data_IF_041634813852
#
_entry.id   IF_041634813852
#
_cell.length_a   1.000
_cell.length_b   1.000
_cell.length_c   1.000
_cell.angle_alpha   90.00
_cell.angle_beta   90.00
_cell.angle_gamma   90.00
#
_symmetry.space_group_name_H-M   'P 1'
#
loop_
_entity.id
_entity.type
_entity.pdbx_description
1 polymer ?
#
# COMPACT_ATOMS: atom_id res chain seq x y z
N UNK A 1 1.43 -12.59 -2.11
CA UNK A 1 1.31 -11.55 -0.98
C UNK A 1 1.71 -11.25 -0.22
N UNK A 2 1.75 -10.26 0.00
CA UNK A 2 1.71 -9.91 2.15
C UNK A 2 0.85 -9.84 2.84
N UNK A 3 -0.30 -9.78 2.35
CA UNK A 3 -1.95 -9.81 3.23
C UNK A 3 -3.06 -10.88 2.93
N UNK A 4 -2.65 -12.28 3.01
CA UNK A 4 -3.16 -13.26 3.04
C UNK A 4 -4.71 -13.52 3.42
N UNK A 5 -5.07 -12.43 4.49
CA UNK A 5 -6.08 -12.63 5.23
C UNK A 5 -7.29 -11.70 4.46
N UNK A 6 -6.55 -10.58 4.13
CA UNK A 6 -7.65 -9.76 2.67
C UNK A 6 -7.60 -10.63 1.39
N UNK A 7 -6.63 -10.86 0.80
CA UNK A 7 -6.74 -12.03 -0.13
C UNK A 7 -7.97 -12.73 -0.46
N UNK A 8 -7.72 -13.17 0.86
CA UNK A 8 -9.21 -14.57 1.05
C UNK A 8 -10.46 -13.74 1.24
N UNK A 9 -10.48 -12.68 1.92
CA UNK A 9 -11.82 -12.23 2.01
C UNK A 9 -12.11 -11.08 1.27
N UNK A 10 -11.26 -10.92 -0.12
CA UNK A 10 -11.88 -10.62 -1.37
C UNK A 10 -11.86 -11.34 -2.59
N UNK A 11 -11.11 -12.36 -2.59
CA UNK A 11 -11.39 -13.97 -2.85
C UNK A 11 -12.88 -14.55 -2.77
N UNK A 12 -13.02 -14.66 -1.46
CA UNK A 12 -14.40 -15.05 -0.86
C UNK A 12 -15.35 -13.93 -1.79
N UNK A 13 -15.45 -12.79 -1.50
CA UNK A 13 -16.50 -11.85 -1.58
C UNK A 13 -16.84 -12.13 -3.09
N UNK A 14 -15.72 -11.90 -4.02
CA UNK A 14 -16.31 -11.70 -5.25
C UNK A 14 -16.38 -13.11 -5.92
N UNK A 15 -16.32 -14.45 -5.34
CA UNK A 15 -16.50 -15.31 -5.49
C UNK A 15 -18.09 -15.93 -5.20
N UNK A 16 -18.86 -14.93 -4.42
CA UNK A 16 -20.39 -15.51 -3.40
C UNK A 16 -20.55 -16.23 -2.73
N UNK A 17 -18.90 -16.41 -2.33
CA UNK A 17 -18.23 -18.11 -1.15
C UNK A 17 -18.26 -17.33 0.14
N UNK A 18 -18.99 -18.28 0.94
CA UNK A 18 -17.53 -18.15 2.82
C UNK A 18 -16.84 -18.40 2.85
N UNK A 19 -16.14 -17.54 3.38
CA UNK A 19 -14.84 -17.22 3.32
C UNK A 19 -13.63 -18.37 4.09
N UNK A 20 -14.61 -19.27 4.84
CA UNK A 20 -14.07 -20.05 5.07
C UNK A 20 -14.06 -21.67 3.94
N UNK A 21 -14.50 -21.23 2.85
CA UNK A 21 -14.35 -21.63 1.81
C UNK A 21 -12.93 -21.46 0.84
N UNK A 22 -12.27 -20.82 1.10
CA UNK A 22 -11.10 -19.85 0.11
C UNK A 22 -10.16 -20.22 1.43
N UNK A 23 -8.95 -21.03 0.79
CA UNK A 23 -7.71 -21.14 1.24
C UNK A 23 -6.14 -20.42 0.92
N UNK A 24 -5.89 -19.62 1.36
CA UNK A 24 -4.63 -18.64 0.45
C UNK A 24 -3.74 -19.31 1.21
N UNK A 25 -2.48 -19.74 0.93
CA UNK A 25 -1.49 -20.28 1.08
C UNK A 25 0.01 -19.43 0.61
N UNK A 26 0.83 -19.20 1.29
CA UNK A 26 1.59 -18.04 0.92
C UNK A 26 3.02 -18.50 1.25
N UNK A 27 3.89 -19.22 0.09
CA UNK A 27 5.35 -19.38 0.07
C UNK A 27 6.02 -18.60 0.80
N UNK A 28 7.02 -18.50 1.10
CA UNK A 28 8.44 -17.60 1.48
C UNK A 28 8.58 -16.38 -0.08
N UNK A 29 7.87 -14.94 1.03
CA UNK A 29 7.19 -13.90 -0.26
C UNK A 29 8.95 -13.54 -0.96
N UNK A 30 10.15 -13.57 -0.10
CA UNK A 30 11.41 -12.95 -0.69
C UNK A 30 11.45 -11.48 -0.57
N UNK A 31 10.61 -10.84 -0.60
CA UNK A 31 9.84 -9.58 -0.50
C UNK A 31 8.69 -8.82 -1.22
N UNK A 32 8.56 -7.87 -1.24
CA UNK A 32 7.41 -7.08 -1.28
C UNK A 32 7.28 -5.71 -1.50
N UNK A 33 7.83 -4.96 -0.57
CA UNK A 33 8.27 -3.47 -0.46
C UNK A 33 6.54 -2.59 -0.36
N UNK A 34 5.91 -3.11 -0.35
CA UNK A 34 4.17 -2.69 -0.36
C UNK A 34 3.93 -3.34 -1.75
N UNK A 35 4.27 -3.49 -2.95
CA UNK A 35 4.00 -3.72 -4.02
C UNK A 35 2.92 -4.83 -3.86
N UNK A 36 3.13 -6.03 -2.55
CA UNK A 36 2.07 -7.11 -2.55
C UNK A 36 1.09 -7.36 -1.30
N UNK A 37 0.82 -6.08 -1.23
CA UNK A 37 -0.12 -5.24 -0.20
C UNK A 37 -1.64 -5.66 -0.68
N UNK A 38 -2.16 -5.54 -2.21
CA UNK A 38 -3.05 -5.28 -3.11
C UNK A 38 -3.23 -6.65 -3.58
N UNK A 39 -4.79 -6.25 -4.20
CA UNK A 39 -4.93 -7.36 -4.68
C UNK A 39 -4.36 -7.31 -6.14
N UNK A 40 -3.82 -8.10 -6.22
CA UNK A 40 -2.89 -8.50 -7.58
C UNK A 40 -3.58 -9.54 -8.60
N UNK A 41 -3.18 -10.78 -9.25
CA UNK A 41 -3.42 -11.37 -9.90
C UNK A 41 -4.37 -12.80 -9.12
N UNK A 42 -4.58 -13.22 -7.88
CA UNK A 42 -5.34 -14.09 -7.09
C UNK A 42 -6.67 -14.09 -7.59
N UNK A 43 -7.40 -12.86 -7.47
CA UNK A 43 -8.57 -12.81 -7.35
C UNK A 43 -9.09 -13.23 -9.03
N UNK A 44 -8.63 -12.62 -10.16
CA UNK A 44 -7.81 -13.42 -11.20
C UNK A 44 -8.15 -14.71 -11.67
N UNK A 45 -6.96 -15.05 -10.98
CA UNK A 45 -6.78 -16.77 -10.88
C UNK A 45 -7.57 -17.22 -10.40
N UNK A 46 -8.29 -17.18 -9.55
CA UNK A 46 -9.68 -17.87 -8.92
C UNK A 46 -11.20 -17.66 -9.69
N UNK A 47 -11.33 -16.31 -10.67
CA UNK A 47 -12.66 -16.16 -11.24
C UNK A 47 -12.29 -17.10 -12.17
N UNK A 48 -11.07 -17.42 -13.66
CA UNK A 48 -10.57 -18.13 -14.64
C UNK A 48 -11.22 -19.37 -13.84
N UNK A 49 -10.56 -20.08 -12.97
CA UNK A 49 -10.34 -21.22 -11.99
C UNK A 49 -12.23 -21.73 -12.16
N UNK A 50 -12.80 -20.88 -11.52
CA UNK A 50 -14.04 -20.93 -11.54
C UNK A 50 -15.10 -21.33 -13.09
N UNK A 51 -14.42 -20.14 -14.00
CA UNK A 51 -15.30 -20.39 -15.29
C UNK A 51 -14.65 -21.66 -16.14
N UNK A 52 -13.35 -21.86 -16.31
CA UNK A 52 -13.08 -22.83 -16.84
C UNK A 52 -13.27 -24.22 -15.86
N UNK A 53 -13.83 -24.66 -14.47
CA UNK A 53 -14.03 -25.80 -13.86
C UNK A 53 -12.29 -26.67 -13.84
N UNK A 54 -11.31 -25.77 -13.93
CA UNK A 54 -10.21 -26.60 -13.80
C UNK A 54 -8.71 -26.07 -13.05
N UNK A 55 -7.82 -26.21 -12.91
CA UNK A 55 -6.73 -25.22 -11.94
C UNK A 55 -6.34 -24.61 -13.13
N UNK A 56 -6.31 -23.01 -12.54
CA UNK A 56 -5.86 -22.26 -13.01
C UNK A 56 -4.02 -21.51 -12.61
N UNK A 57 -2.75 -21.40 -13.11
CA UNK A 57 -1.52 -20.83 -13.03
C UNK A 57 -1.64 -20.04 -13.69
N UNK A 58 -1.74 -18.43 -12.71
CA UNK A 58 -1.65 -17.01 -13.91
C UNK A 58 0.02 -16.73 -13.50
N UNK A 59 0.41 -16.19 -14.44
CA UNK A 59 1.69 -15.11 -14.04
C UNK A 59 1.95 -14.69 -15.15
N UNK A 60 2.05 -12.83 -14.73
CA UNK A 60 1.99 -12.28 -15.53
C UNK A 60 3.39 -11.94 -16.26
N UNK A 61 3.67 -11.76 -17.25
CA UNK A 61 5.09 -11.04 -18.13
C UNK A 61 5.58 -10.21 -17.50
N UNK A 62 6.85 -9.58 -18.03
CA UNK A 62 7.26 -8.09 -17.22
C UNK A 62 6.61 -7.27 -17.72
N UNK A 63 6.09 -6.77 -19.35
CA UNK A 63 5.26 -5.98 -19.39
C UNK A 63 3.59 -5.58 -19.08
N UNK A 64 3.23 -6.60 -18.76
CA UNK A 64 2.22 -6.64 -17.97
C UNK A 64 2.08 -6.34 -16.57
N UNK A 65 3.40 -7.08 -16.06
CA UNK A 65 3.66 -6.24 -14.69
C UNK A 65 3.72 -4.69 -14.24
N UNK A 66 4.90 -4.34 -15.38
CA UNK A 66 4.58 -2.88 -15.74
C UNK A 66 3.41 -1.93 -15.99
N UNK A 67 2.46 -2.83 -16.66
CA UNK A 67 1.19 -2.24 -16.74
C UNK A 67 0.25 -2.24 -15.35
N UNK A 68 0.29 -3.23 -14.68
CA UNK A 68 -0.81 -3.48 -13.50
C UNK A 68 -0.57 -3.37 -12.13
N UNK A 69 0.85 -3.59 -11.80
CA UNK A 69 1.29 -3.36 -10.55
C UNK A 69 1.28 -1.58 -10.37
N UNK A 70 1.11 -1.57 -8.48
CA UNK A 70 1.32 -0.43 -8.05
C UNK A 70 2.78 0.07 -8.44
N UNK A 71 2.94 1.17 -7.94
CA UNK A 71 3.52 2.10 -8.68
C UNK A 71 4.21 2.77 -7.11
N UNK A 72 5.41 3.34 -7.05
CA UNK A 72 5.87 4.15 -5.70
C UNK A 72 4.84 5.61 -5.40
N UNK A 73 4.44 6.11 -4.42
CA UNK A 73 3.90 7.02 -4.73
C UNK A 73 5.14 8.74 -4.74
N UNK A 74 4.69 9.22 -5.74
CA UNK A 74 5.05 10.54 -5.35
C UNK A 74 4.74 11.14 -4.49
N UNK A 75 5.32 12.39 -3.60
CA UNK A 75 5.50 13.10 -2.28
C UNK A 75 5.69 14.27 -2.26
N UNK A 76 4.83 15.41 -1.77
CA UNK A 76 5.60 16.74 -1.78
C UNK A 76 6.07 16.78 0.01
N UNK A 77 6.91 16.81 0.06
CA UNK A 77 6.89 16.72 1.66
C UNK A 77 7.69 18.35 2.33
N UNK A 78 7.39 19.10 3.02
CA UNK A 78 7.86 20.51 3.60
C UNK A 78 7.66 19.94 4.97
N UNK A 79 9.20 20.68 5.43
CA UNK A 79 9.25 19.85 6.68
C UNK A 79 10.19 20.99 7.39
N UNK A 80 9.67 21.76 8.72
CA UNK A 80 10.53 23.13 9.19
C UNK A 80 10.48 22.24 10.93
N UNK A 81 11.91 22.42 11.33
CA UNK A 81 12.34 22.09 12.61
C UNK A 81 13.09 23.57 13.33
N UNK A 82 12.96 23.95 14.28
CA UNK A 82 13.01 24.26 15.62
C UNK A 82 14.36 23.81 16.62
N UNK A 83 15.75 24.31 16.36
CA UNK A 83 16.65 23.65 16.87
C UNK A 83 17.32 24.71 17.86
N UNK A 84 18.12 24.12 18.80
CA UNK A 84 18.84 25.10 19.87
C UNK A 84 20.12 25.16 18.88
N UNK A 85 21.45 25.57 20.28
CA UNK A 85 22.53 26.02 19.25
C UNK A 85 23.39 24.60 19.72
N UNK A 86 23.00 23.97 20.96
CA UNK A 86 23.57 22.83 21.27
C UNK A 86 22.88 21.72 20.03
N UNK A 87 21.78 21.73 19.57
CA UNK A 87 21.51 20.54 18.51
C UNK A 87 20.42 20.26 19.19
N UNK A 88 19.67 20.46 20.02
CA UNK A 88 18.30 20.28 20.69
C UNK A 88 17.63 20.00 19.87
N UNK A 89 16.16 19.45 19.98
CA UNK A 89 15.34 19.57 18.40
C UNK A 89 14.02 20.34 19.30
N UNK A 90 13.49 21.31 19.27
CA UNK A 90 12.40 21.92 20.16
C UNK A 90 11.13 21.45 19.63
N UNK A 91 11.36 21.24 18.60
CA UNK A 91 9.80 21.44 18.05
C UNK A 91 10.05 21.21 16.45
N UNK A 92 9.10 20.52 15.96
CA UNK A 92 8.87 20.48 14.38
C UNK A 92 7.63 19.96 14.06
N UNK A 93 7.48 20.83 12.25
CA UNK A 93 6.42 20.93 11.70
C UNK A 93 6.79 19.91 9.69
N UNK A 94 5.95 19.52 10.47
CA UNK A 94 5.88 18.80 9.01
C UNK A 94 4.35 18.86 8.12
N UNK A 95 4.70 18.65 6.44
CA UNK A 95 3.33 18.77 6.26
C UNK A 95 3.69 17.79 4.61
N UNK A 96 2.98 16.62 4.59
CA UNK A 96 2.84 15.81 3.29
C UNK A 96 1.93 15.26 2.47
N UNK A 97 1.85 16.01 1.45
CA UNK A 97 0.92 15.59 0.40
C UNK A 97 1.38 14.31 -0.53
N UNK A 98 0.39 13.24 -0.48
CA UNK A 98 1.01 12.03 -0.98
C UNK A 98 -0.03 11.94 -2.54
N UNK A 99 0.58 11.83 -3.52
CA UNK A 99 -0.31 11.23 -4.76
C UNK A 99 -0.37 9.61 -4.34
N UNK A 100 -1.88 9.61 -4.44
CA UNK A 100 -2.69 8.49 -4.51
C UNK A 100 -2.73 7.86 -6.21
N UNK A 101 -2.79 8.83 -6.88
CA UNK A 101 -3.72 7.94 -8.00
C UNK A 101 -5.27 8.14 -7.78
N UNK A 102 -5.60 7.34 -9.04
CA UNK A 102 -6.88 7.40 -9.39
C UNK A 102 -7.82 6.98 -8.24
N UNK A 103 -7.07 5.94 -7.82
CA UNK A 103 -8.54 5.21 -7.20
C UNK A 103 -7.98 5.05 -5.36
N UNK A 104 -6.84 5.69 -5.11
CA UNK A 104 -6.58 5.92 -3.27
C UNK A 104 -5.91 4.61 -2.88
N UNK A 105 -6.69 3.26 -3.46
CA UNK A 105 -5.87 2.23 -2.93
C UNK A 105 -5.29 1.99 -1.10
N UNK A 106 -4.46 1.35 -1.04
CA UNK A 106 -3.56 1.70 0.33
C UNK A 106 -3.01 2.64 0.55
N UNK A 107 -3.19 3.84 -0.25
CA UNK A 107 -2.41 5.35 0.29
C UNK A 107 -3.41 6.10 1.82
N UNK A 108 -4.69 5.38 2.21
CA UNK A 108 -5.08 6.35 3.33
C UNK A 108 -4.43 5.28 4.44
N UNK A 109 -3.81 4.09 3.99
CA UNK A 109 -3.06 3.66 5.34
C UNK A 109 -1.53 3.75 5.03
N UNK A 110 -1.02 4.11 4.06
CA UNK A 110 0.38 4.92 3.86
C UNK A 110 0.55 6.33 4.65
N UNK A 111 -0.75 6.83 4.10
CA UNK A 111 -1.00 8.42 4.50
C UNK A 111 -0.50 8.39 6.51
N UNK A 112 -1.48 7.58 7.33
CA UNK A 112 -1.45 7.75 8.04
C UNK A 112 0.17 7.01 8.64
N UNK A 113 0.61 6.22 8.10
CA UNK A 113 1.86 5.84 8.51
C UNK A 113 3.14 6.55 8.52
N UNK A 114 2.99 7.46 7.08
CA UNK A 114 3.92 8.92 6.63
C UNK A 114 3.60 9.67 8.17
N UNK A 115 2.35 10.06 8.48
CA UNK A 115 2.23 11.04 9.26
C UNK A 115 3.34 10.47 11.06
N UNK A 116 2.94 9.15 11.15
CA UNK A 116 3.64 8.29 13.00
C UNK A 116 5.11 8.81 12.25
N UNK A 117 5.39 8.51 11.06
CA UNK A 117 6.73 8.23 11.12
C UNK A 117 7.73 9.56 10.52
N UNK A 118 6.66 10.61 10.48
CA UNK A 118 7.44 12.22 10.27
C UNK A 118 8.12 12.96 11.48
N UNK A 119 8.06 11.73 12.64
CA UNK A 119 8.75 12.76 13.47
C UNK A 119 10.57 12.05 13.66
N UNK A 120 10.89 10.87 13.09
CA UNK A 120 11.68 10.38 12.70
C UNK A 120 12.03 9.78 14.11
N UNK A 121 13.11 9.30 14.41
CA UNK A 121 14.29 9.07 15.40
C UNK A 121 14.70 9.48 16.89
N UNK A 122 13.51 11.12 16.73
CA UNK A 122 14.74 12.25 17.38
C UNK A 122 13.46 12.60 18.60
N UNK A 123 14.00 12.64 19.92
CA UNK A 123 13.52 13.24 20.82
C UNK A 123 12.53 14.87 20.59
N UNK A 124 11.37 15.24 20.14
CA UNK A 124 10.84 16.14 20.08
C UNK A 124 10.02 16.75 20.43
N UNK A 125 10.00 18.19 21.13
CA UNK A 125 9.01 18.96 22.26
C UNK A 125 7.96 19.02 21.67
N UNK A 126 7.82 20.17 21.02
CA UNK A 126 6.37 20.32 20.17
C UNK A 126 6.67 19.43 18.82
N UNK A 127 4.81 19.18 18.23
CA UNK A 127 5.34 18.27 17.28
C UNK A 127 3.37 18.96 16.06
N UNK A 128 3.83 19.12 15.18
CA UNK A 128 2.74 19.59 14.35
C UNK A 128 2.81 18.48 12.71
N UNK A 129 2.54 17.62 12.77
CA UNK A 129 2.41 16.83 11.63
C UNK A 129 1.03 16.53 10.53
N UNK A 130 1.11 16.69 9.33
CA UNK A 130 0.18 16.74 8.61
C UNK A 130 0.50 15.97 7.41
N UNK A 131 -0.94 14.81 6.81
CA UNK A 131 -0.45 14.29 5.94
C UNK A 131 -1.94 13.70 5.20
N UNK A 132 -1.65 14.21 4.10
CA UNK A 132 -2.55 14.23 2.90
C UNK A 132 -2.77 13.14 1.68
N UNK A 133 -3.72 12.40 1.35
CA UNK A 133 -3.32 11.65 0.03
C UNK A 133 -4.25 12.92 -0.57
N UNK A 134 -4.09 12.38 -1.71
CA UNK A 134 -4.18 13.35 -2.97
C UNK A 134 -4.85 12.85 -4.03
N UNK A 135 -6.13 12.12 -4.71
CA UNK A 135 -6.51 11.91 -5.90
C UNK A 135 -5.67 12.79 -7.12
N UNK A 136 -5.16 11.80 -7.91
CA UNK A 136 -4.59 12.57 -8.93
C UNK A 136 -5.25 11.66 -10.65
N UNK A 137 -4.59 11.90 -12.04
CA UNK A 137 -5.05 11.71 -12.81
C UNK A 137 -3.93 10.38 -13.44
N UNK A 138 -3.06 10.18 -12.05
CA UNK A 138 -2.19 8.88 -12.53
C UNK A 138 -2.49 7.47 -12.18
N UNK A 139 -1.39 6.19 -12.73
CA UNK A 139 -2.05 4.96 -12.12
C UNK A 139 -2.03 5.26 -10.95
N UNK A 140 -2.95 4.08 -10.41
CA UNK A 140 -3.15 4.12 -8.56
C UNK A 140 -1.71 3.85 -7.82
N UNK A 141 -0.86 4.20 -6.99
CA UNK A 141 0.17 4.74 -6.12
C UNK A 141 -0.12 3.40 -5.18
N UNK A 142 0.45 2.50 -4.48
CA UNK A 142 0.65 2.04 -2.75
C UNK A 142 1.99 1.42 -2.81
#
# INVERSE_FOLDING_TARGET
TQVPWTIRNATARLLGVPAARVRVTVPPVGGGFGLKFDLAIEPFAALLARASGRPVRLVNSREEEMLTCLFRENAEIRIRSAVTRDGGIVGREAVVLMDCGAYGGEQIFLTTMTAHTLGGNYSLGAVRLVSRAVYTNTAPNG
#
